data_IF_487511710999
#
_entry.id   IF_487511710999
#
_cell.length_a   1.000
_cell.length_b   1.000
_cell.length_c   1.000
_cell.angle_alpha   90.00
_cell.angle_beta   90.00
_cell.angle_gamma   90.00
#
_symmetry.space_group_name_H-M   'P 1'
#
loop_
_entity.id
_entity.type
_entity.pdbx_description
1 polymer ?
#
# COMPACT_ATOMS: atom_id res chain seq x y z
N UNK A 1 -20.81 41.66 -2.10
CA UNK A 1 -20.75 41.88 -3.53
C UNK A 1 -18.96 41.79 -4.57
N UNK A 2 -19.65 41.53 -5.65
CA UNK A 2 -18.75 40.81 -6.99
C UNK A 2 -17.80 39.36 -7.13
N UNK A 3 -18.44 38.65 -7.33
CA UNK A 3 -18.23 37.55 -7.81
C UNK A 3 -17.02 37.23 -9.06
N UNK A 4 -16.11 36.99 -9.12
CA UNK A 4 -15.52 36.62 -10.51
C UNK A 4 -15.15 35.39 -10.92
N UNK A 5 -15.70 34.59 -11.37
CA UNK A 5 -15.69 33.34 -12.35
C UNK A 5 -14.68 33.92 -13.25
N UNK A 6 -13.73 32.47 -13.26
CA UNK A 6 -12.90 32.40 -14.51
C UNK A 6 -13.07 30.76 -15.35
N UNK A 7 -13.50 30.56 -16.15
CA UNK A 7 -13.59 29.46 -16.94
C UNK A 7 -12.38 29.37 -17.77
N UNK A 8 -12.17 27.60 -17.69
CA UNK A 8 -11.26 26.99 -18.36
C UNK A 8 -11.97 26.08 -19.51
N UNK A 9 -11.45 26.23 -21.03
CA UNK A 9 -11.86 25.36 -21.60
C UNK A 9 -10.92 24.15 -21.87
N UNK A 10 -11.81 23.30 -21.79
CA UNK A 10 -10.78 21.32 -22.43
C UNK A 10 -10.62 21.90 -23.49
N UNK A 11 -9.70 21.57 -24.16
CA UNK A 11 -9.52 21.14 -25.28
C UNK A 11 -9.23 19.14 -25.99
N UNK A 12 -10.01 18.57 -26.43
CA UNK A 12 -9.94 17.36 -26.58
C UNK A 12 -9.48 17.42 -28.08
N UNK A 13 -8.12 16.63 -28.12
CA UNK A 13 -8.20 16.36 -29.71
C UNK A 13 -7.56 15.12 -30.04
N UNK A 14 -8.82 14.35 -30.56
CA UNK A 14 -8.83 13.02 -30.92
C UNK A 14 -7.89 13.00 -32.34
N UNK A 15 -7.40 11.93 -32.65
CA UNK A 15 -6.96 11.31 -33.97
C UNK A 15 -7.07 9.90 -33.84
N UNK A 16 -8.00 9.17 -34.62
CA UNK A 16 -7.77 8.45 -35.18
C UNK A 16 -6.90 7.54 -36.42
N UNK A 17 -6.28 6.40 -36.88
CA UNK A 17 -5.96 6.47 -37.72
C UNK A 17 -6.09 6.12 -39.33
N UNK A 18 -5.51 6.34 -40.42
CA UNK A 18 -5.86 5.84 -41.87
C UNK A 18 -4.47 5.90 -42.55
N UNK A 19 -4.56 4.48 -42.79
CA UNK A 19 -4.42 3.72 -44.25
C UNK A 19 -3.91 4.24 -45.17
N UNK A 20 -2.79 3.77 -45.76
CA UNK A 20 -2.40 3.04 -47.51
C UNK A 20 -1.23 3.39 -47.73
N UNK A 21 -1.13 1.99 -48.31
CA UNK A 21 0.08 1.57 -49.24
C UNK A 21 0.26 2.51 -50.49
N UNK A 22 1.42 2.49 -50.97
CA UNK A 22 1.41 2.16 -52.53
C UNK A 22 2.98 2.22 -52.95
N UNK A 23 3.39 1.08 -53.11
CA UNK A 23 4.55 0.37 -54.52
C UNK A 23 5.13 1.95 -55.02
N UNK A 24 6.84 1.55 -55.52
CA UNK A 24 6.92 2.06 -56.59
C UNK A 24 8.56 1.99 -56.96
N UNK A 25 9.18 0.95 -57.55
CA UNK A 25 10.73 0.33 -58.16
C UNK A 25 11.07 2.00 -58.81
N UNK A 26 12.55 1.93 -58.74
CA UNK A 26 13.18 2.11 -59.44
C UNK A 26 14.77 1.89 -59.23
N UNK A 27 15.26 1.01 -60.20
CA UNK A 27 16.78 0.56 -59.94
C UNK A 27 17.26 2.26 -60.87
N UNK A 28 18.68 2.33 -60.23
CA UNK A 28 19.80 3.17 -61.00
C UNK A 28 21.11 2.60 -60.63
N UNK A 29 22.02 1.70 -61.53
CA UNK A 29 22.71 1.32 -61.37
C UNK A 29 23.50 2.24 -62.39
N UNK A 30 24.56 2.38 -61.45
CA UNK A 30 26.05 3.10 -62.49
C UNK A 30 27.22 2.52 -62.28
N UNK A 31 27.66 2.35 -63.46
CA UNK A 31 29.04 1.70 -63.83
C UNK A 31 29.99 2.01 -63.39
N UNK A 32 30.90 2.57 -62.48
CA UNK A 32 31.99 2.90 -62.86
C UNK A 32 33.11 2.05 -63.53
N UNK A 33 33.93 2.19 -64.37
CA UNK A 33 35.08 1.67 -64.99
C UNK A 33 36.28 1.63 -64.54
N UNK A 34 37.04 0.55 -64.64
CA UNK A 34 37.74 0.36 -63.69
C UNK A 34 39.03 1.05 -64.95
N UNK A 35 40.42 2.26 -64.85
CA UNK A 35 41.27 2.26 -65.85
C UNK A 35 42.68 1.46 -65.55
N UNK A 36 42.50 0.43 -66.04
CA UNK A 36 43.84 0.10 -65.78
C UNK A 36 45.15 0.91 -66.40
N UNK A 37 46.36 1.33 -65.65
CA UNK A 37 47.59 1.99 -65.85
C UNK A 37 48.45 0.99 -66.20
N UNK A 38 49.15 0.55 -67.52
CA UNK A 38 50.05 -0.06 -67.72
C UNK A 38 51.27 0.53 -67.42
N UNK A 39 51.92 -0.90 -66.44
CA UNK A 39 53.04 -0.73 -66.22
C UNK A 39 54.04 -1.38 -66.94
N UNK A 40 55.16 -0.38 -67.19
CA UNK A 40 56.26 -0.55 -67.75
C UNK A 40 57.55 -1.14 -67.17
N UNK A 41 58.47 -2.18 -67.34
CA UNK A 41 59.28 -2.85 -66.65
C UNK A 41 60.93 -1.65 -66.72
N UNK A 42 61.36 -1.17 -65.51
CA UNK A 42 62.59 -0.63 -65.64
C UNK A 42 63.75 -1.94 -65.38
N UNK A 43 64.93 -2.09 -65.77
CA UNK A 43 65.60 -2.80 -65.83
C UNK A 43 66.96 -2.35 -65.33
N UNK A 44 67.19 -2.59 -64.01
CA UNK A 44 68.53 -2.88 -63.34
C UNK A 44 68.66 -3.12 -61.91
N UNK A 45 69.09 -4.20 -61.68
CA UNK A 45 70.73 -4.58 -60.93
C UNK A 45 70.06 -4.98 -59.29
N UNK A 46 69.84 -5.88 -59.32
CA UNK A 46 70.52 -6.55 -58.34
C UNK A 46 71.14 -6.31 -56.92
N UNK A 47 70.67 -6.82 -55.28
CA UNK A 47 70.96 -6.58 -54.28
C UNK A 47 70.10 -7.32 -53.50
N UNK A 48 70.61 -8.56 -53.08
CA UNK A 48 70.00 -9.32 -52.18
C UNK A 48 70.51 -8.95 -50.89
N UNK A 49 69.57 -8.06 -50.04
CA UNK A 49 69.62 -8.08 -48.29
C UNK A 49 68.75 -8.98 -47.66
N UNK A 50 69.27 -10.15 -47.27
CA UNK A 50 68.60 -10.58 -46.32
C UNK A 50 68.02 -9.72 -45.13
N UNK A 51 66.52 -9.42 -45.34
CA UNK A 51 65.80 -9.06 -44.57
C UNK A 51 65.44 -10.07 -43.23
N UNK A 52 65.53 -10.60 -42.17
CA UNK A 52 65.43 -10.66 -41.05
C UNK A 52 63.99 -10.72 -41.04
N UNK A 53 62.98 -11.77 -40.85
CA UNK A 53 61.89 -11.99 -40.72
C UNK A 53 61.48 -11.47 -39.26
N UNK A 54 61.06 -10.18 -39.10
CA UNK A 54 60.84 -9.73 -38.24
C UNK A 54 59.39 -10.55 -37.78
N UNK A 55 59.15 -11.68 -36.20
CA UNK A 55 57.94 -12.25 -36.02
C UNK A 55 57.12 -11.23 -35.87
N UNK A 56 55.76 -11.58 -35.42
CA UNK A 56 54.32 -10.76 -35.19
C UNK A 56 55.26 -10.51 -33.64
N UNK A 57 55.31 -8.76 -34.09
CA UNK A 57 55.45 -8.13 -32.56
C UNK A 57 54.08 -8.26 -32.13
N UNK A 58 54.22 -8.60 -30.32
CA UNK A 58 53.20 -8.83 -29.81
C UNK A 58 52.73 -7.17 -29.44
N UNK A 59 51.47 -7.58 -29.52
CA UNK A 59 50.53 -5.98 -29.32
C UNK A 59 51.01 -5.27 -28.60
N UNK A 60 51.54 -4.34 -28.06
CA UNK A 60 52.38 -3.10 -27.12
C UNK A 60 51.19 -3.08 -26.93
N UNK A 61 50.83 -3.49 -25.65
CA UNK A 61 49.61 -2.78 -24.54
C UNK A 61 50.02 -1.28 -24.35
N UNK A 62 48.89 -0.68 -24.88
CA UNK A 62 49.14 0.69 -24.61
C UNK A 62 48.81 1.04 -23.13
N UNK A 63 48.99 1.95 -22.80
CA UNK A 63 49.02 2.36 -21.28
C UNK A 63 48.38 3.88 -21.58
N UNK A 64 47.29 4.30 -20.88
CA UNK A 64 46.63 5.10 -21.11
C UNK A 64 46.36 6.10 -19.54
N UNK A 65 47.03 7.19 -19.46
CA UNK A 65 46.89 7.90 -18.26
C UNK A 65 45.86 8.96 -18.01
N UNK A 66 45.52 8.71 -16.52
CA UNK A 66 44.26 9.58 -17.30
C UNK A 66 44.26 9.74 -15.19
N UNK A 67 42.88 10.81 -15.10
CA UNK A 67 42.86 11.05 -13.74
C UNK A 67 41.38 10.22 -13.35
N UNK A 68 41.77 10.06 -12.02
CA UNK A 68 40.23 9.73 -11.16
C UNK A 68 40.31 9.93 -9.71
N UNK A 69 39.54 9.77 -9.28
CA UNK A 69 38.70 9.73 -7.73
C UNK A 69 38.23 8.78 -7.16
N UNK A 70 38.46 8.64 -6.25
CA UNK A 70 37.95 7.27 -5.07
C UNK A 70 36.83 7.58 -4.53
N UNK A 71 36.11 6.56 -4.55
CA UNK A 71 34.45 6.82 -4.21
C UNK A 71 34.24 5.69 -3.57
N UNK A 72 32.93 5.80 -2.36
CA UNK A 72 32.26 4.26 -2.17
C UNK A 72 31.55 4.01 -3.19
N UNK A 73 31.48 2.90 -3.54
CA UNK A 73 30.73 1.45 -4.65
C UNK A 73 29.15 1.84 -4.66
N UNK A 74 28.78 1.76 -3.37
CA UNK A 74 27.69 2.40 -3.24
C UNK A 74 27.25 3.67 -3.56
N UNK A 75 27.78 4.84 -3.85
CA UNK A 75 28.41 6.27 -3.74
C UNK A 75 27.92 7.04 -2.17
N UNK A 76 27.29 8.20 -2.17
CA UNK A 76 27.23 8.98 -0.94
C UNK A 76 25.50 8.64 -1.01
N UNK A 77 25.39 8.58 0.32
CA UNK A 77 23.79 8.66 0.94
C UNK A 77 23.85 9.95 1.51
N UNK A 78 23.33 10.94 0.93
CA UNK A 78 22.75 12.14 2.17
C UNK A 78 21.63 12.40 2.40
N UNK A 79 21.52 12.57 3.42
CA UNK A 79 20.17 12.57 4.33
C UNK A 79 20.17 13.84 4.65
N UNK A 80 18.61 14.43 5.19
CA UNK A 80 17.95 15.84 5.16
C UNK A 80 17.15 15.26 6.30
N UNK A 81 17.19 15.89 7.40
CA UNK A 81 15.54 15.82 8.00
C UNK A 81 14.25 16.67 7.48
N UNK A 82 13.38 17.11 8.03
CA UNK A 82 12.19 17.62 7.94
C UNK A 82 12.41 18.88 7.47
N UNK A 83 12.23 19.98 6.60
CA UNK A 83 12.50 20.91 6.12
C UNK A 83 11.75 22.26 7.37
N UNK A 84 12.97 23.14 7.93
CA UNK A 84 11.86 23.89 8.83
C UNK A 84 12.63 23.23 10.07
N UNK A 85 12.67 21.73 10.67
CA UNK A 85 12.59 21.21 12.04
C UNK A 85 14.23 21.40 12.75
N UNK A 86 14.52 21.18 13.63
CA UNK A 86 15.89 21.62 14.20
C UNK A 86 16.23 20.59 14.81
N UNK A 87 17.27 20.42 14.61
CA UNK A 87 18.31 18.65 15.19
C UNK A 87 18.53 19.57 16.67
N UNK A 88 17.59 18.41 17.52
CA UNK A 88 17.84 18.32 18.78
C UNK A 88 19.09 17.92 19.46
N UNK A 89 19.51 16.78 18.72
CA UNK A 89 21.11 16.11 19.18
C UNK A 89 21.26 15.04 18.50
N UNK A 90 22.80 15.27 18.12
CA UNK A 90 23.42 14.23 17.61
C UNK A 90 23.72 13.35 17.99
N UNK A 91 23.40 11.81 17.73
CA UNK A 91 24.00 10.92 18.35
C UNK A 91 25.75 10.13 17.99
N UNK A 92 25.44 10.64 16.98
CA UNK A 92 26.71 10.05 16.06
C UNK A 92 28.13 11.32 15.29
N UNK A 93 29.43 11.12 15.45
CA UNK A 93 30.25 11.86 15.15
C UNK A 93 30.51 11.69 13.49
N UNK A 94 31.13 12.47 12.75
CA UNK A 94 32.33 12.26 11.94
C UNK A 94 33.30 11.62 12.12
N UNK A 95 33.56 10.22 11.02
CA UNK A 95 34.11 8.99 11.43
C UNK A 95 33.75 7.77 12.21
N UNK A 96 32.77 8.01 12.84
CA UNK A 96 31.38 6.73 13.44
C UNK A 96 31.39 6.03 11.93
N UNK A 97 31.39 4.26 12.49
CA UNK A 97 30.73 3.40 12.11
C UNK A 97 29.43 3.09 12.56
N UNK A 98 28.51 3.22 11.27
CA UNK A 98 26.87 2.89 11.56
C UNK A 98 26.71 1.70 10.97
N UNK A 99 25.39 1.18 11.50
CA UNK A 99 24.48 0.44 11.14
C UNK A 99 23.28 0.04 10.61
N UNK A 100 22.99 0.06 9.55
CA UNK A 100 21.62 -0.26 8.83
C UNK A 100 20.19 0.40 10.08
N UNK A 101 19.38 1.14 10.37
CA UNK A 101 18.82 1.31 11.46
C UNK A 101 18.99 2.21 12.67
N UNK A 102 20.51 2.37 12.63
CA UNK A 102 20.90 2.87 13.61
C UNK A 102 20.25 5.00 13.73
N UNK A 103 20.13 5.22 15.16
CA UNK A 103 19.33 6.53 15.31
C UNK A 103 20.92 7.43 15.51
N UNK A 104 20.98 8.39 13.73
CA UNK A 104 22.04 9.22 13.96
C UNK A 104 21.62 10.53 14.83
N UNK A 105 20.25 11.34 14.67
CA UNK A 105 19.72 12.44 15.25
C UNK A 105 18.50 12.79 15.92
N UNK A 106 18.20 12.90 16.80
CA UNK A 106 16.88 13.37 17.12
C UNK A 106 16.63 14.64 16.37
N UNK A 107 15.17 14.65 16.05
CA UNK A 107 14.76 16.22 15.90
C UNK A 107 14.00 16.90 17.27
N UNK A 108 13.86 17.91 17.27
CA UNK A 108 12.99 18.81 18.08
C UNK A 108 11.41 18.79 17.73
N UNK A 109 11.26 18.51 16.95
CA UNK A 109 9.42 18.02 16.79
C UNK A 109 9.09 16.73 17.65
N UNK A 110 10.09 16.42 17.88
CA UNK A 110 10.11 14.56 18.25
C UNK A 110 9.12 14.31 19.73
N UNK A 111 9.84 15.32 20.41
CA UNK A 111 8.79 15.96 22.13
C UNK A 111 7.11 16.09 21.65
N UNK A 112 6.93 16.63 20.36
CA UNK A 112 5.61 17.48 20.62
C UNK A 112 4.92 16.41 19.83
N UNK A 113 5.70 15.66 18.48
CA UNK A 113 4.52 14.25 18.02
C UNK A 113 4.53 12.97 18.79
N UNK A 114 5.32 13.06 20.02
CA UNK A 114 5.48 12.05 20.90
C UNK A 114 3.75 12.46 22.05
N UNK A 115 3.29 13.76 22.22
CA UNK A 115 2.55 14.10 22.71
C UNK A 115 1.36 13.84 22.02
N UNK A 116 1.45 14.29 20.85
CA UNK A 116 0.11 13.72 20.21
C UNK A 116 0.02 12.64 19.61
N UNK A 117 0.78 11.67 19.67
CA UNK A 117 0.61 10.09 19.56
C UNK A 117 -0.36 9.77 21.09
N UNK A 118 0.53 10.30 22.16
CA UNK A 118 -0.19 9.96 23.59
C UNK A 118 -1.65 10.51 23.74
N UNK A 119 -1.80 11.51 23.39
CA UNK A 119 -2.98 12.17 22.98
C UNK A 119 -4.24 11.27 22.52
N UNK A 120 -3.64 10.70 21.03
CA UNK A 120 -4.40 10.32 20.57
C UNK A 120 -4.85 9.09 20.62
N UNK A 121 -3.94 8.48 21.19
CA UNK A 121 -4.54 6.70 22.06
C UNK A 121 -5.17 6.96 23.44
N UNK A 122 -4.76 8.37 24.18
CA UNK A 122 -6.22 8.26 25.27
C UNK A 122 -7.53 8.55 24.64
N UNK A 123 -7.26 9.27 23.72
CA UNK A 123 -9.15 9.57 22.63
C UNK A 123 -9.22 7.86 22.60
N UNK A 124 -8.44 7.03 21.89
CA UNK A 124 -8.91 5.98 21.28
C UNK A 124 -9.71 4.95 22.64
N UNK A 125 -8.63 4.75 23.43
CA UNK A 125 -9.38 4.18 24.74
C UNK A 125 -10.79 4.94 25.46
N UNK A 126 -10.76 6.14 25.36
CA UNK A 126 -11.70 6.79 25.92
C UNK A 126 -13.18 6.05 25.11
N UNK A 127 -12.62 6.18 23.15
CA UNK A 127 -14.14 5.97 22.19
C UNK A 127 -13.96 4.95 22.38
N UNK A 128 -13.16 4.23 22.77
CA UNK A 128 -13.72 2.17 23.02
C UNK A 128 -14.40 2.11 24.43
N UNK A 129 -13.93 2.93 25.35
CA UNK A 129 -15.04 2.47 26.82
C UNK A 129 -16.41 3.12 26.51
N UNK A 130 -16.39 4.58 25.88
CA UNK A 130 -17.86 4.56 25.50
C UNK A 130 -18.98 3.60 24.60
N UNK A 131 -18.12 2.98 23.64
CA UNK A 131 -18.77 2.39 22.72
C UNK A 131 -19.17 0.99 23.32
N UNK A 132 -18.13 0.57 24.44
CA UNK A 132 -18.70 -1.00 25.29
C UNK A 132 -19.59 -0.52 26.00
N UNK A 133 -19.53 0.76 27.10
CA UNK A 133 -20.40 1.02 27.66
C UNK A 133 -22.38 1.20 26.82
N UNK A 134 -22.09 1.50 25.52
CA UNK A 134 -23.29 1.97 24.59
C UNK A 134 -23.31 0.04 23.98
N UNK A 135 -22.84 -0.60 24.04
CA UNK A 135 -22.78 -2.05 23.33
C UNK A 135 -23.77 -2.72 24.30
N UNK A 136 -22.98 -2.58 25.63
CA UNK A 136 -23.98 -3.13 26.47
C UNK A 136 -25.39 -2.81 27.11
N UNK A 137 -25.66 -1.20 26.87
CA UNK A 137 -26.79 -0.89 27.40
C UNK A 137 -27.81 -1.37 25.92
N UNK A 138 -27.74 -1.44 24.69
CA UNK A 138 -27.85 -2.48 23.56
C UNK A 138 -28.33 -3.53 23.94
N UNK A 139 -27.41 -4.51 25.05
CA UNK A 139 -27.25 -5.63 25.23
C UNK A 139 -28.73 -5.88 25.84
N UNK A 140 -28.74 -5.08 26.98
CA UNK A 140 -29.88 -4.80 28.04
C UNK A 140 -31.23 -4.76 27.27
N UNK A 141 -31.09 -3.83 26.16
CA UNK A 141 -32.46 -3.55 25.79
C UNK A 141 -32.81 -4.86 24.07
N UNK A 142 -31.72 -5.57 24.18
CA UNK A 142 -32.22 -6.79 23.16
C UNK A 142 -32.78 -7.90 24.61
N UNK A 143 -32.50 -8.26 25.78
CA UNK A 143 -32.84 -9.08 26.94
C UNK A 143 -34.01 -8.50 27.20
N UNK A 144 -34.32 -7.37 27.00
CA UNK A 144 -35.55 -6.87 28.05
C UNK A 144 -37.09 -7.07 26.01
N UNK A 145 -36.28 -6.91 24.95
CA UNK A 145 -37.64 -6.99 23.63
C UNK A 145 -37.52 -8.38 23.83
N UNK A 146 -36.46 -9.45 24.03
CA UNK A 146 -36.85 -11.01 23.99
C UNK A 146 -37.57 -11.07 24.99
N UNK A 147 -37.59 -10.86 25.96
CA UNK A 147 -38.50 -11.28 27.15
C UNK A 147 -39.90 -10.66 27.00
N UNK A 148 -40.12 -9.61 26.67
CA UNK A 148 -41.30 -9.13 26.01
C UNK A 148 -41.76 -10.08 24.99
N UNK A 149 -41.38 -10.66 23.91
CA UNK A 149 -41.44 -11.08 22.95
C UNK A 149 -42.22 -12.78 23.40
N UNK A 150 -41.21 -12.99 24.59
CA UNK A 150 -41.60 -14.51 25.24
C UNK A 150 -42.83 -14.25 25.97
N UNK A 151 -43.39 -12.82 26.54
CA UNK A 151 -44.22 -13.02 27.64
C UNK A 151 -45.44 -12.57 26.08
N UNK A 152 -45.28 -11.98 25.29
CA UNK A 152 -46.65 -12.13 23.96
C UNK A 152 -46.90 -13.26 23.52
N UNK A 153 -46.14 -14.01 23.40
CA UNK A 153 -46.19 -15.57 22.84
C UNK A 153 -46.71 -16.55 24.15
N UNK A 154 -46.35 -16.65 25.35
CA UNK A 154 -47.37 -16.82 26.02
C UNK A 154 -48.67 -16.52 26.47
N UNK A 155 -48.93 -14.88 26.00
CA UNK A 155 -50.48 -14.68 25.60
C UNK A 155 -51.27 -15.48 24.65
N UNK A 156 -50.66 -15.68 23.49
CA UNK A 156 -51.30 -16.22 22.48
C UNK A 156 -51.25 -17.95 22.62
N UNK A 157 -50.41 -18.82 23.56
CA UNK A 157 -50.65 -20.04 24.32
C UNK A 157 -52.41 -19.58 24.78
N UNK A 158 -52.35 -18.93 25.93
CA UNK A 158 -53.60 -18.60 26.82
C UNK A 158 -54.84 -18.44 26.08
N UNK A 159 -54.50 -17.63 24.77
CA UNK A 159 -55.74 -17.31 23.85
C UNK A 159 -56.24 -18.27 23.00
N UNK A 160 -55.42 -18.86 22.38
CA UNK A 160 -55.48 -20.73 21.74
C UNK A 160 -56.28 -21.46 22.91
N UNK A 161 -55.99 -21.50 23.99
CA UNK A 161 -56.70 -22.29 25.25
C UNK A 161 -58.17 -22.01 25.12
N UNK A 162 -58.11 -20.29 25.38
CA UNK A 162 -59.10 -19.78 25.69
C UNK A 162 -60.56 -20.70 23.96
N UNK A 163 -59.51 -20.47 23.10
CA UNK A 163 -60.51 -20.53 21.36
C UNK A 163 -60.94 -22.45 21.73
N UNK A 164 -60.35 -22.60 21.94
CA UNK A 164 -60.35 -24.53 22.18
C UNK A 164 -61.59 -24.43 22.94
N UNK A 165 -61.49 -24.01 24.53
CA UNK A 165 -62.58 -23.88 25.18
C UNK A 165 -64.11 -22.92 24.54
N UNK A 166 -64.21 -22.43 24.33
CA UNK A 166 -65.13 -21.76 23.61
C UNK A 166 -66.06 -22.38 21.98
N UNK A 167 -64.85 -23.49 21.12
CA UNK A 167 -65.30 -23.87 20.45
C UNK A 167 -66.20 -25.74 21.19
N UNK A 168 -65.55 -25.79 22.54
CA UNK A 168 -66.76 -27.10 23.38
C UNK A 168 -67.98 -26.64 23.38
N UNK A 169 -68.39 -25.62 23.37
CA UNK A 169 -69.28 -24.64 23.73
C UNK A 169 -70.35 -25.51 22.24
N UNK A 170 -70.29 -25.47 21.00
CA UNK A 170 -70.35 -25.49 19.96
C UNK A 170 -71.22 -26.96 19.35
N UNK A 171 -70.03 -28.23 20.23
CA UNK A 171 -70.38 -29.33 19.92
C UNK A 171 -71.42 -30.00 20.73
N UNK A 172 -71.46 -29.10 21.94
CA UNK A 172 -72.45 -29.22 23.22
C UNK A 172 -73.82 -28.73 22.24
N UNK A 173 -73.76 -27.86 21.99
CA UNK A 173 -74.83 -26.96 21.17
C UNK A 173 -75.80 -27.92 19.94
N UNK A 174 -74.64 -28.60 19.12
CA UNK A 174 -74.97 -29.38 18.31
C UNK A 174 -75.70 -30.86 18.85
N UNK A 175 -75.26 -31.34 20.19
CA UNK A 175 -75.52 -32.51 20.54
C UNK A 175 -77.41 -32.23 20.98
N UNK A 176 -77.33 -31.13 21.50
CA UNK A 176 -78.89 -30.67 22.13
C UNK A 176 -79.78 -30.93 20.93
N UNK A 177 -78.85 -29.98 19.83
CA UNK A 177 -79.73 -29.97 18.77
C UNK A 177 -80.39 -30.90 17.64
N UNK A 178 -79.75 -32.24 17.88
CA UNK A 178 -79.87 -33.63 17.69
C UNK A 178 -80.96 -33.60 18.64
N UNK A 179 -80.85 -33.77 19.86
CA UNK A 179 -81.81 -34.33 20.75
C UNK A 179 -83.08 -33.95 20.51
N UNK A 180 -83.36 -32.39 20.28
CA UNK A 180 -84.44 -31.85 20.17
C UNK A 180 -85.31 -32.25 18.66
N UNK A 181 -84.00 -32.42 17.76
CA UNK A 181 -84.76 -32.98 16.12
C UNK A 181 -85.58 -34.61 16.60
N UNK A 182 -84.75 -35.45 17.41
CA UNK A 182 -85.28 -36.30 17.51
C UNK A 182 -86.64 -36.20 18.76
N UNK A 183 -86.70 -35.36 19.62
CA UNK A 183 -87.97 -34.90 20.26
C UNK A 183 -89.08 -34.58 19.24
N UNK A 184 -88.86 -33.60 18.39
CA UNK A 184 -89.58 -33.04 17.42
C UNK A 184 -90.04 -34.26 16.56
N UNK A 185 -89.54 -35.43 15.93
CA UNK A 185 -89.92 -36.45 14.76
C UNK A 185 -90.98 -37.25 16.02
N UNK A 186 -90.72 -37.76 17.26
CA UNK A 186 -91.48 -38.34 17.93
C UNK A 186 -92.90 -37.76 18.35
N UNK A 187 -93.08 -36.11 18.71
CA UNK A 187 -93.88 -34.86 18.72
C UNK A 187 -95.23 -35.75 17.54
N UNK A 188 -94.56 -35.35 15.75
CA UNK A 188 -95.12 -35.32 14.93
C UNK A 188 -96.00 -36.95 14.78
N UNK A 189 -95.27 -38.04 14.99
CA UNK A 189 -95.69 -39.55 15.38
C UNK A 189 -97.21 -39.39 15.84
N UNK A 190 -98.29 -39.81 15.34
CA UNK A 190 -99.84 -39.64 16.02
C UNK A 190 -99.58 -40.68 17.40
N UNK A 191 -98.62 -41.67 17.33
CA UNK A 191 -98.78 -42.81 18.54
C UNK A 191 -98.32 -42.29 19.70
N UNK A 192 -97.07 -41.39 19.43
CA UNK A 192 -96.37 -40.93 20.68
C UNK A 192 -96.51 -39.21 21.30
N UNK A 193 -97.12 -38.57 20.58
CA UNK A 193 -97.78 -37.05 20.66
C UNK A 193 -97.87 -37.29 21.85
N UNK A 194 -98.98 -37.71 22.28
CA UNK A 194 -99.42 -37.06 23.70
C UNK A 194 -98.42 -37.62 24.97
N UNK A 195 -97.17 -37.74 24.64
CA UNK A 195 -96.23 -38.19 25.48
C UNK A 195 -95.00 -37.27 25.62
N UNK A 196 -95.10 -36.26 24.62
CA UNK A 196 -93.98 -35.18 24.18
C UNK A 196 -95.23 -33.62 24.50
N UNK A 197 -94.60 -32.86 25.72
CA UNK A 197 -95.41 -31.52 25.42
C UNK A 197 -95.06 -30.87 24.89
N UNK A 198 -95.99 -29.93 24.12
CA UNK A 198 -95.33 -28.71 23.57
C UNK A 198 -95.11 -27.48 24.07
N UNK A 199 -94.93 -27.67 25.61
CA UNK A 199 -94.39 -26.96 26.34
C UNK A 199 -92.89 -27.43 26.48
N UNK A 200 -92.72 -28.52 26.21
CA UNK A 200 -91.15 -29.08 26.59
C UNK A 200 -90.22 -28.81 25.50
N UNK A 201 -90.91 -28.97 24.10
CA UNK A 201 -90.02 -28.64 22.84
C UNK A 201 -90.14 -26.96 22.99
N UNK A 202 -90.56 -26.25 23.37
CA UNK A 202 -90.44 -24.52 23.88
C UNK A 202 -89.17 -24.12 24.86
N UNK A 203 -89.34 -25.10 25.70
CA UNK A 203 -88.35 -25.04 26.55
C UNK A 203 -86.71 -25.52 25.99
N UNK A 204 -86.70 -26.36 25.54
CA UNK A 204 -85.64 -27.33 24.36
C UNK A 204 -84.91 -26.23 23.70
N UNK A 205 -85.82 -25.10 22.78
CA UNK A 205 -85.62 -24.37 22.57
C UNK A 205 -84.74 -23.09 22.62
N UNK A 206 -85.38 -22.50 23.71
CA UNK A 206 -85.05 -21.33 24.32
C UNK A 206 -83.67 -21.78 25.27
N UNK A 207 -83.46 -22.83 25.57
CA UNK A 207 -82.25 -23.68 26.49
C UNK A 207 -81.59 -23.31 24.67
N UNK A 208 -81.49 -24.01 24.06
CA UNK A 208 -80.62 -24.15 22.95
C UNK A 208 -80.05 -22.55 22.46
N UNK A 209 -81.29 -21.89 22.43
CA UNK A 209 -81.18 -20.19 21.85
C UNK A 209 -80.16 -19.27 22.75
N UNK A 210 -80.21 -19.95 24.35
CA UNK A 210 -79.26 -19.06 25.15
C UNK A 210 -78.31 -19.64 25.17
N UNK A 211 -77.89 -21.19 24.86
CA UNK A 211 -76.36 -21.62 24.96
C UNK A 211 -76.00 -21.24 23.38
N UNK A 212 -76.62 -20.88 22.30
CA UNK A 212 -76.21 -20.36 21.30
C UNK A 212 -75.74 -18.80 21.11
N UNK A 213 -76.08 -18.17 21.97
CA UNK A 213 -75.87 -16.76 22.42
C UNK A 213 -74.79 -16.68 23.37
N UNK A 214 -74.66 -17.27 23.94
CA UNK A 214 -73.58 -17.60 25.50
C UNK A 214 -72.43 -18.38 24.27
N UNK A 215 -72.53 -18.89 23.63
CA UNK A 215 -71.39 -19.38 22.71
C UNK A 215 -70.83 -18.60 21.41
N UNK A 216 -71.92 -17.87 21.10
CA UNK A 216 -71.07 -17.00 20.29
C UNK A 216 -70.82 -15.64 20.89
N UNK A 217 -70.68 -15.48 21.92
CA UNK A 217 -70.55 -14.52 22.49
C UNK A 217 -68.74 -14.87 23.34
N UNK A 218 -68.69 -15.75 23.44
CA UNK A 218 -67.38 -16.33 24.00
C UNK A 218 -66.63 -16.43 22.95
N UNK A 219 -66.82 -17.16 21.77
CA UNK A 219 -66.10 -17.06 20.42
C UNK A 219 -65.67 -15.69 20.09
N UNK A 220 -66.21 -15.02 20.32
CA UNK A 220 -66.25 -13.59 19.80
C UNK A 220 -65.38 -13.10 21.09
N UNK A 221 -65.47 -13.10 22.25
CA UNK A 221 -64.07 -13.05 23.31
C UNK A 221 -62.64 -13.24 23.08
N UNK A 222 -62.77 -14.90 22.49
CA UNK A 222 -61.73 -15.47 22.26
C UNK A 222 -61.26 -15.08 20.84
N UNK A 223 -61.84 -14.94 19.73
CA UNK A 223 -61.50 -14.07 18.62
C UNK A 223 -60.77 -12.96 18.53
N UNK A 224 -61.49 -12.10 19.73
CA UNK A 224 -60.87 -10.95 20.15
C UNK A 224 -59.58 -11.15 20.64
N UNK A 225 -59.28 -12.23 22.00
CA UNK A 225 -58.41 -12.04 22.78
C UNK A 225 -57.19 -12.30 21.68
N UNK A 226 -57.54 -13.47 20.90
CA UNK A 226 -56.57 -13.97 19.63
C UNK A 226 -55.91 -13.44 18.76
N UNK A 227 -56.79 -12.00 18.41
CA UNK A 227 -56.41 -11.07 17.65
C UNK A 227 -55.27 -10.16 18.01
N UNK A 228 -55.27 -9.90 19.34
CA UNK A 228 -54.94 -8.62 20.42
C UNK A 228 -53.66 -9.32 20.85
N UNK A 229 -53.75 -10.89 21.18
CA UNK A 229 -52.32 -11.45 21.44
C UNK A 229 -51.38 -11.48 20.32
N UNK A 230 -52.04 -12.27 18.85
CA UNK A 230 -51.36 -12.03 17.82
C UNK A 230 -50.41 -10.43 17.50
N UNK A 231 -51.12 -9.12 17.88
CA UNK A 231 -50.71 -8.37 17.11
C UNK A 231 -49.67 -7.28 18.52
N UNK A 232 -49.86 -7.89 20.11
CA UNK A 232 -48.30 -8.06 20.84
C UNK A 232 -47.34 -8.91 20.41
N UNK A 233 -47.40 -9.78 19.62
CA UNK A 233 -45.78 -10.62 19.28
C UNK A 233 -45.48 -9.82 18.26
N UNK A 234 -46.81 -9.39 17.05
CA UNK A 234 -45.93 -8.64 16.09
C UNK A 234 -45.20 -7.14 16.86
N UNK A 235 -45.70 -6.70 17.51
CA UNK A 235 -44.78 -5.68 18.28
C UNK A 235 -43.60 -5.57 18.66
N UNK A 236 -43.71 -6.61 19.80
CA UNK A 236 -42.24 -7.69 20.53
C UNK A 236 -41.47 -8.00 19.12
N UNK A 237 -41.67 -8.43 18.43
CA UNK A 237 -41.26 -8.94 17.05
C UNK A 237 -40.26 -7.98 16.13
N UNK A 238 -41.07 -6.67 16.65
CA UNK A 238 -40.27 -5.65 15.69
C UNK A 238 -39.73 -4.47 16.72
N UNK A 239 -39.85 -5.16 17.97
CA UNK A 239 -39.29 -4.19 18.93
C UNK A 239 -37.56 -4.90 18.85
N UNK A 240 -37.93 -6.51 19.11
CA UNK A 240 -36.46 -6.69 19.15
C UNK A 240 -35.83 -6.83 17.94
N UNK A 241 -36.29 -6.89 16.36
CA UNK A 241 -35.59 -6.61 15.35
C UNK A 241 -34.53 -5.44 15.52
N UNK A 242 -35.32 -4.25 15.81
CA UNK A 242 -35.05 -2.99 16.24
C UNK A 242 -34.43 -2.60 17.44
N UNK A 243 -34.00 -3.40 17.87
CA UNK A 243 -33.15 -3.55 19.40
C UNK A 243 -31.80 -3.99 18.46
N UNK A 244 -31.65 -4.90 17.65
CA UNK A 244 -30.77 -6.04 17.38
C UNK A 244 -30.15 -4.92 15.87
N UNK A 245 -30.84 -4.19 14.91
CA UNK A 245 -30.33 -3.25 14.42
C UNK A 245 -29.71 -2.09 14.63
N UNK A 246 -30.11 -1.52 15.88
CA UNK A 246 -29.15 -0.46 16.61
C UNK A 246 -28.08 -1.04 17.33
N UNK A 247 -27.79 -2.24 17.79
CA UNK A 247 -26.67 -2.82 18.25
C UNK A 247 -25.93 -3.19 16.70
N UNK A 248 -26.14 -3.42 15.77
CA UNK A 248 -25.18 -3.74 14.49
C UNK A 248 -24.77 -2.55 13.87
N UNK A 249 -26.04 -1.19 13.97
CA UNK A 249 -25.64 -0.04 13.11
C UNK A 249 -24.10 0.62 14.86
N UNK A 250 -24.33 0.38 15.54
CA UNK A 250 -23.46 0.50 17.27
C UNK A 250 -21.90 0.04 16.80
N UNK A 251 -22.03 -1.14 16.13
CA UNK A 251 -20.83 -2.18 15.96
C UNK A 251 -20.01 -1.34 14.75
N UNK A 252 -21.35 -0.84 14.01
CA UNK A 252 -20.54 -0.21 12.48
C UNK A 252 -19.78 1.07 12.51
N UNK A 253 -20.62 2.07 13.38
CA UNK A 253 -20.13 3.40 13.86
C UNK A 253 -18.82 3.76 13.99
N UNK A 254 -18.03 3.76 13.34
CA UNK A 254 -16.53 2.99 13.38
C UNK A 254 -15.41 4.57 13.87
N UNK A 255 -15.61 5.46 14.89
CA UNK A 255 -14.99 6.60 15.27
C UNK A 255 -13.88 5.85 15.29
N UNK A 256 -13.70 4.41 15.82
CA UNK A 256 -12.65 3.80 16.35
C UNK A 256 -11.65 3.75 15.27
N UNK A 257 -12.16 3.04 14.05
CA UNK A 257 -11.01 2.87 12.77
C UNK A 257 -10.20 4.10 12.17
N UNK A 258 -11.37 5.35 12.31
CA UNK A 258 -10.54 6.73 12.21
C UNK A 258 -10.01 7.17 12.95
N UNK A 259 -9.78 6.52 14.28
CA UNK A 259 -8.86 7.27 15.78
C UNK A 259 -7.47 6.19 15.71
N UNK A 260 -7.81 4.71 14.99
CA UNK A 260 -6.71 4.01 14.83
C UNK A 260 -5.62 4.36 13.78
N UNK A 261 -6.24 4.74 12.29
CA UNK A 261 -5.70 5.18 11.04
C UNK A 261 -4.89 6.50 11.55
N UNK A 262 -5.62 7.28 12.32
CA UNK A 262 -4.57 8.81 12.99
C UNK A 262 -3.46 8.51 13.95
N UNK A 263 -3.75 7.39 14.53
CA UNK A 263 -2.54 7.01 15.22
C UNK A 263 -1.10 6.27 14.72
N UNK A 264 -1.62 5.30 13.69
CA UNK A 264 -0.41 5.01 12.72
C UNK A 264 0.22 6.32 12.00
N UNK A 265 -1.12 7.23 11.19
CA UNK A 265 -0.04 7.98 10.93
C UNK A 265 0.88 9.01 11.69
N UNK A 266 0.24 9.23 13.13
CA UNK A 266 1.25 9.95 14.06
C UNK A 266 2.42 9.38 14.29
N UNK A 267 2.52 7.69 14.06
CA UNK A 267 3.31 6.86 14.52
C UNK A 267 4.87 7.12 13.19
N UNK A 268 4.09 7.30 12.63
CA UNK A 268 5.09 7.53 11.27
C UNK A 268 5.52 8.64 11.16
N UNK A 269 5.15 9.57 11.60
CA UNK A 269 5.34 11.17 11.52
C UNK A 269 6.65 10.92 12.89
N UNK A 270 6.54 10.44 14.09
CA UNK A 270 7.01 10.15 14.66
C UNK A 270 8.41 9.05 14.52
N UNK A 271 8.15 8.11 13.59
CA UNK A 271 9.97 7.72 13.43
C UNK A 271 10.84 8.48 12.50
N UNK A 272 9.37 9.54 11.28
CA UNK A 272 10.22 10.68 10.58
C UNK A 272 11.20 11.65 11.41
N UNK A 273 10.61 11.72 12.68
CA UNK A 273 11.05 12.37 13.61
C UNK A 273 12.61 12.33 14.45
N UNK A 274 12.90 11.01 13.80
CA UNK A 274 14.95 10.48 14.23
C UNK A 274 15.10 10.35 12.59
N UNK A 275 16.33 10.69 12.61
CA UNK A 275 17.33 10.34 11.16
C UNK A 275 17.73 9.13 11.46
N UNK A 276 17.65 8.31 10.73
CA UNK A 276 18.15 6.78 10.88
C UNK A 276 18.65 6.59 9.64
N UNK A 277 19.86 5.39 9.90
CA UNK A 277 21.24 5.02 8.97
C UNK A 277 20.13 3.99 7.71
N UNK A 278 20.03 4.40 6.93
CA UNK A 278 19.33 3.32 5.74
C UNK A 278 20.39 2.53 5.86
N UNK A 279 21.69 2.32 5.86
CA UNK A 279 22.91 1.37 5.19
C UNK A 279 23.78 1.23 6.45
N UNK A 280 24.74 0.22 6.41
CA UNK A 280 25.67 -0.16 7.12
C UNK A 280 26.71 0.78 6.45
N UNK A 281 27.99 1.49 6.94
CA UNK A 281 28.65 2.42 6.69
C UNK A 281 29.61 3.22 7.92
N UNK A 282 29.78 3.96 7.29
CA UNK A 282 30.58 5.07 8.19
C UNK A 282 29.89 7.10 7.80
N UNK A 283 29.73 7.56 8.90
CA UNK A 283 29.58 9.22 8.93
C UNK A 283 30.36 9.70 8.06
N UNK A 284 30.22 10.70 6.95
CA UNK A 284 31.91 11.21 6.35
C UNK A 284 31.82 12.74 6.99
N UNK A 285 30.46 13.01 6.66
CA UNK A 285 30.39 14.78 7.47
C UNK A 285 29.03 15.19 8.13
N UNK A 286 28.75 16.18 8.88
CA UNK A 286 27.78 16.38 9.62
C UNK A 286 27.51 17.99 9.18
N UNK A 287 26.61 18.35 8.49
CA UNK A 287 26.57 19.51 7.86
C UNK A 287 25.56 20.97 8.65
N UNK A 288 25.26 20.16 9.54
CA UNK A 288 23.98 20.78 10.49
C UNK A 288 24.65 20.52 12.12
N UNK A 289 24.53 22.01 12.66
CA UNK A 289 24.43 21.33 14.56
C UNK A 289 23.57 21.44 14.96
N UNK A 290 23.68 20.73 16.35
CA UNK A 290 22.79 20.96 17.26
C UNK A 290 21.72 22.13 17.26
N UNK A 291 20.99 22.35 17.61
CA UNK A 291 20.04 23.40 17.32
C UNK A 291 19.47 24.20 15.83
N UNK A 292 20.42 24.15 15.20
CA UNK A 292 20.32 24.50 13.82
C UNK A 292 18.66 24.06 13.14
N UNK A 293 18.30 24.23 11.88
CA UNK A 293 17.20 23.67 11.28
C UNK A 293 17.77 23.58 9.65
N UNK A 294 17.26 22.64 9.47
CA UNK A 294 17.20 21.85 8.11
C UNK A 294 16.78 22.57 7.54
N UNK A 295 17.91 22.54 6.41
CA UNK A 295 17.75 23.74 4.89
C UNK A 295 17.47 22.28 3.73
N UNK A 296 17.84 23.11 2.42
CA UNK A 296 17.83 22.19 1.51
C UNK A 296 19.33 21.72 1.45
N UNK A 297 20.09 21.89 1.68
CA UNK A 297 21.78 21.03 1.92
C UNK A 297 21.29 19.71 2.67
N UNK A 298 21.77 18.60 2.17
CA UNK A 298 22.15 17.74 3.20
C UNK A 298 22.55 17.58 4.36
N UNK A 299 22.19 17.25 5.47
CA UNK A 299 22.59 17.34 7.01
C UNK A 299 23.91 16.67 7.13
N UNK A 300 23.58 15.40 6.81
CA UNK A 300 24.45 14.37 7.16
C UNK A 300 24.99 13.65 5.29
N UNK A 301 26.45 13.11 5.66
CA UNK A 301 26.74 12.41 4.14
C UNK A 301 27.42 10.84 5.11
N UNK A 302 26.78 10.06 4.89
CA UNK A 302 27.19 8.41 5.11
C UNK A 302 27.42 8.13 3.37
N UNK A 303 28.36 6.73 4.10
CA UNK A 303 28.47 5.60 2.60
C UNK A 303 28.86 4.12 3.23
N UNK A 304 28.86 3.58 2.33
CA UNK A 304 29.66 2.01 2.78
C UNK A 304 30.60 2.06 2.12
N UNK A 305 31.81 2.01 3.37
CA UNK A 305 33.12 1.68 2.95
C UNK A 305 33.72 0.58 2.96
N UNK A 306 32.78 -0.35 2.73
CA UNK A 306 33.45 -2.01 2.35
C UNK A 306 33.76 -2.27 1.11
N UNK A 307 33.29 -1.61 0.56
CA UNK A 307 34.03 -1.97 -1.23
C UNK A 307 34.55 0.00 -2.07
N UNK A 308 35.31 -0.23 -2.72
CA UNK A 308 35.99 1.38 -3.41
C UNK A 308 36.14 0.81 -4.43
N UNK A 309 35.80 2.00 -5.22
CA UNK A 309 36.15 2.39 -6.56
C UNK A 309 37.49 3.54 -6.88
N UNK A 310 37.32 3.73 -8.32
CA UNK A 310 38.02 4.58 -8.75
C UNK A 310 37.52 5.00 -9.92
N UNK A 311 37.04 6.48 -10.01
CA UNK A 311 35.57 6.76 -10.88
C UNK A 311 37.36 7.59 -12.06
N UNK A 312 37.44 6.94 -13.49
CA UNK A 312 38.51 7.89 -13.98
C UNK A 312 38.00 8.38 -15.39
N UNK A 313 38.08 9.85 -15.42
CA UNK A 313 37.93 10.79 -16.67
C UNK A 313 38.83 10.05 -17.74
N UNK A 314 38.32 9.68 -19.01
CA UNK A 314 39.37 9.16 -20.35
C UNK A 314 38.36 10.19 -20.88
N UNK A 315 39.27 10.27 -21.53
CA UNK A 315 39.41 11.23 -22.92
C UNK A 315 38.35 10.43 -23.76
N UNK A 316 37.37 11.05 -24.74
CA UNK A 316 36.58 10.36 -25.46
C UNK A 316 37.68 9.58 -26.72
N UNK A 317 38.52 10.34 -26.86
CA UNK A 317 39.04 9.18 -28.41
C UNK A 317 39.96 7.97 -27.48
N UNK A 318 40.40 7.97 -26.59
CA UNK A 318 41.12 6.92 -26.25
C UNK A 318 40.21 6.07 -25.51
N UNK A 319 38.80 6.50 -25.00
CA UNK A 319 37.76 4.86 -24.41
C UNK A 319 37.84 4.15 -25.25
N UNK A 320 37.42 3.90 -26.88
CA UNK A 320 37.45 3.40 -27.54
C UNK A 320 38.40 1.90 -27.58
N UNK A 321 39.78 1.89 -26.83
CA UNK A 321 40.63 0.84 -26.41
C UNK A 321 40.74 0.19 -25.41
N UNK A 322 39.62 1.15 -24.05
CA UNK A 322 39.41 0.43 -23.19
C UNK A 322 38.35 -0.35 -22.89
N UNK A 323 38.28 -1.98 -22.33
CA UNK A 323 37.37 -2.53 -22.31
C UNK A 323 37.42 -2.96 -20.87
N UNK A 324 35.64 -3.54 -20.48
CA UNK A 324 35.81 -4.33 -19.24
C UNK A 324 36.46 -5.49 -18.89
N UNK A 325 37.43 -5.82 -18.07
CA UNK A 325 38.39 -6.09 -17.08
C UNK A 325 39.85 -5.87 -17.24
N UNK A 326 40.09 -4.79 -17.97
CA UNK A 326 41.53 -3.73 -18.31
C UNK A 326 42.12 -3.63 -16.77
N UNK A 327 43.46 -4.14 -16.57
CA UNK A 327 43.77 -3.80 -15.52
C UNK A 327 44.09 -2.19 -15.10
N UNK A 328 44.06 -1.60 -13.52
CA UNK A 328 44.24 -0.36 -13.88
C UNK A 328 45.23 -0.51 -12.06
N UNK A 329 46.17 0.87 -12.54
CA UNK A 329 46.93 1.08 -11.31
C UNK A 329 46.59 2.36 -11.11
N UNK A 330 46.26 2.99 -9.52
CA UNK A 330 45.87 4.02 -8.99
C UNK A 330 47.32 4.78 -8.50
N UNK A 331 47.67 5.60 -8.32
CA UNK A 331 48.79 6.15 -7.91
C UNK A 331 48.43 8.02 -7.33
N UNK A 332 49.08 7.90 -5.97
CA UNK A 332 48.34 9.83 -5.61
C UNK A 332 49.44 9.61 -4.53
N UNK A 333 49.91 11.21 -4.33
CA UNK A 333 50.68 11.19 -3.02
C UNK A 333 50.35 11.09 -1.82
N UNK A 334 48.86 11.43 -1.57
CA UNK A 334 47.73 10.83 -0.64
C UNK A 334 48.24 9.56 -0.18
N UNK A 335 48.58 8.47 -0.85
CA UNK A 335 48.30 6.90 -0.69
C UNK A 335 49.83 6.39 -0.20
N UNK A 336 49.43 5.62 0.90
CA UNK A 336 50.87 4.94 0.97
C UNK A 336 51.60 3.97 0.04
N UNK A 337 50.58 3.03 -0.54
CA UNK A 337 50.61 2.17 -1.31
C UNK A 337 49.40 2.81 -2.77
N UNK A 338 50.63 1.74 -4.22
CA UNK A 338 50.34 1.95 -5.56
C UNK A 338 48.57 0.70 -5.56
N UNK A 339 47.61 1.00 -5.83
CA UNK A 339 46.30 0.58 -5.80
C UNK A 339 46.09 0.00 -6.96
N UNK A 340 45.65 -1.16 -6.94
CA UNK A 340 45.49 -2.00 -8.26
C UNK A 340 43.77 -2.13 -8.13
N UNK A 341 43.13 -2.22 -9.49
CA UNK A 341 41.90 -2.47 -9.62
C UNK A 341 41.84 -3.00 -11.41
N UNK A 342 40.82 -3.28 -11.74
CA UNK A 342 40.10 -3.56 -13.02
C UNK A 342 38.89 -2.82 -13.36
N UNK A 343 38.67 -1.93 -14.53
CA UNK A 343 37.73 -1.72 -15.24
C UNK A 343 36.62 -2.75 -15.30
N UNK A 344 35.46 -2.14 -14.36
CA UNK A 344 34.05 -2.67 -14.05
C UNK A 344 32.88 -2.02 -14.90
N UNK A 345 33.12 -0.66 -15.08
CA UNK A 345 32.28 -0.44 -16.17
C UNK A 345 32.28 1.26 -16.81
N UNK A 346 31.71 1.51 -18.19
CA UNK A 346 32.34 1.88 -19.43
C UNK A 346 31.07 3.34 -18.89
N UNK A 347 30.87 4.26 -18.80
CA UNK A 347 29.38 4.94 -18.90
C UNK A 347 29.53 5.65 -20.31
N UNK A 348 28.43 5.49 -20.63
CA UNK A 348 28.13 5.79 -22.25
C UNK A 348 27.58 7.44 -22.63
N UNK A 349 27.63 8.16 -21.23
CA UNK A 349 27.86 9.22 -21.39
C UNK A 349 28.91 10.46 -21.34
N UNK A 350 29.22 11.15 -22.36
CA UNK A 350 30.22 11.92 -22.94
C UNK A 350 30.05 13.28 -22.33
N UNK A 351 30.94 13.87 -21.18
CA UNK A 351 30.19 15.32 -20.43
C UNK A 351 31.87 15.96 -20.30
N UNK A 352 31.72 16.98 -20.09
CA UNK A 352 32.99 17.62 -19.93
C UNK A 352 33.23 17.34 -18.37
N UNK A 353 34.55 16.97 -18.19
CA UNK A 353 35.53 16.84 -17.16
C UNK A 353 35.59 17.55 -16.14
N UNK A 354 35.48 16.97 -14.63
CA UNK A 354 34.64 17.30 -13.26
C UNK A 354 36.25 17.54 -12.69
N UNK A 355 36.78 17.01 -12.72
CA UNK A 355 38.80 16.98 -12.08
C UNK A 355 39.49 17.88 -13.07
N UNK A 356 39.92 18.75 -12.12
CA UNK A 356 41.17 19.63 -12.86
C UNK A 356 42.25 18.87 -13.04
N UNK A 357 43.13 18.83 -14.20
CA UNK A 357 44.42 18.43 -14.43
C UNK A 357 45.27 19.38 -13.35
N UNK A 358 46.25 19.04 -12.48
CA UNK A 358 47.21 19.61 -11.75
C UNK A 358 48.60 20.63 -12.81
N UNK A 359 47.87 19.55 -14.08
CA UNK A 359 49.29 20.60 -14.98
C UNK A 359 48.09 21.87 -15.16
N UNK A 360 49.18 23.26 -15.42
CA UNK A 360 47.89 24.44 -15.80
C UNK A 360 47.94 24.73 -17.21
N UNK A 361 49.06 24.06 -18.10
CA UNK A 361 48.78 23.87 -19.55
C UNK A 361 48.13 23.09 -20.39
N UNK A 362 47.43 21.78 -19.31
CA UNK A 362 46.61 21.08 -20.11
C UNK A 362 44.94 21.38 -20.18
N UNK A 363 44.92 21.04 -22.00
CA UNK A 363 43.40 21.46 -22.14
C UNK A 363 42.01 21.02 -21.39
N UNK A 364 41.51 22.57 -21.12
CA UNK A 364 40.69 22.10 -19.90
C UNK A 364 39.13 21.80 -21.34
N UNK A 365 39.57 21.84 -22.46
CA UNK A 365 38.47 21.74 -23.90
C UNK A 365 38.23 20.65 -24.01
N UNK A 366 38.51 19.41 -23.65
CA UNK A 366 38.21 18.36 -24.06
C UNK A 366 37.31 17.62 -23.48
N UNK A 367 36.07 16.71 -24.06
CA UNK A 367 35.05 15.75 -23.53
C UNK A 367 35.49 14.20 -23.05
N UNK A 368 34.77 13.75 -21.72
CA UNK A 368 35.19 12.45 -21.03
C UNK A 368 34.42 11.42 -21.00
N UNK A 369 34.62 10.70 -20.95
CA UNK A 369 33.69 9.30 -20.94
C UNK A 369 34.20 8.91 -19.25
N UNK A 370 33.32 8.72 -18.19
CA UNK A 370 33.88 8.25 -16.90
C UNK A 370 33.64 6.61 -17.01
N UNK A 371 35.21 6.37 -16.36
CA UNK A 371 35.67 5.10 -16.59
C UNK A 371 34.98 4.14 -15.23
N UNK A 372 34.64 3.42 -14.60
CA UNK A 372 34.36 2.94 -13.15
C UNK A 372 35.54 2.05 -12.78
N UNK A 373 36.34 1.75 -12.37
CA UNK A 373 37.18 1.06 -11.82
C UNK A 373 37.01 0.39 -10.49
N UNK A 374 37.06 -1.04 -10.02
CA UNK A 374 36.62 -1.45 -8.95
C UNK A 374 38.05 -1.97 -8.22
N UNK A 375 38.50 -1.30 -7.25
CA UNK A 375 39.44 -1.30 -6.61
C UNK A 375 39.49 -3.08 -5.53
N UNK A 376 40.75 -3.44 -6.01
CA UNK A 376 41.05 -5.01 -5.17
C UNK A 376 40.38 -4.83 -3.88
N UNK A 377 39.89 -6.09 -3.14
CA UNK A 377 39.22 -6.16 -1.89
C UNK A 377 40.42 -5.85 -0.77
N UNK A 378 41.61 -6.24 -1.14
CA UNK A 378 43.24 -5.67 -0.67
C UNK A 378 43.40 -4.33 -0.21
N UNK A 379 43.20 -4.00 -1.15
CA UNK A 379 43.44 -2.29 -1.03
C UNK A 379 42.40 -1.45 -0.90
N UNK A 380 41.14 -2.10 -0.23
CA UNK A 380 39.56 -0.91 -0.30
C UNK A 380 40.00 -0.22 1.27
N UNK A 381 40.35 -1.31 2.56
CA UNK A 381 40.26 -0.28 3.74
C UNK A 381 41.62 0.70 3.40
N UNK A 382 42.46 0.66 2.70
CA UNK A 382 43.23 2.04 2.07
C UNK A 382 43.06 2.94 1.29
N UNK A 383 41.57 2.65 0.62
CA UNK A 383 41.03 3.57 -0.69
C UNK A 383 39.76 4.09 0.47
N UNK A 384 39.41 3.21 1.54
CA UNK A 384 38.34 3.84 2.48
C UNK A 384 39.20 5.38 3.50
N UNK A 385 40.19 5.19 3.50
CA UNK A 385 41.00 6.48 4.45
C UNK A 385 40.86 7.89 3.73
N UNK A 386 40.67 8.08 2.32
CA UNK A 386 40.73 9.07 1.55
C UNK A 386 40.00 9.09 0.48
N UNK A 387 38.97 9.28 0.64
CA UNK A 387 37.48 9.51 0.01
C UNK A 387 37.55 10.63 -1.12
N UNK A 388 37.52 10.57 -2.10
CA UNK A 388 37.59 11.75 -2.84
C UNK A 388 38.73 12.20 -2.78
N UNK A 389 39.70 11.80 -2.78
CA UNK A 389 40.88 11.64 -3.18
C UNK A 389 41.42 11.58 -4.93
N UNK A 390 42.14 12.47 -5.43
CA UNK A 390 42.22 12.28 -6.76
C UNK A 390 43.51 11.85 -6.75
N UNK A 391 44.02 10.12 -8.04
CA UNK A 391 44.50 9.84 -8.35
C UNK A 391 44.77 10.06 -9.55
N UNK A 392 46.36 9.70 -10.23
CA UNK A 392 46.84 9.05 -11.32
C UNK A 392 46.31 7.40 -11.49
N UNK A 393 45.24 7.67 -12.41
CA UNK A 393 45.27 6.51 -13.07
C UNK A 393 45.84 6.07 -14.41
N UNK A 394 46.48 4.39 -14.00
CA UNK A 394 47.02 3.99 -15.44
C UNK A 394 46.44 2.56 -16.15
N UNK A 395 45.86 2.46 -16.85
CA UNK A 395 44.60 1.51 -17.33
C UNK A 395 45.79 0.60 -18.62
N UNK A 396 45.71 -0.39 -18.37
CA UNK A 396 46.87 -1.22 -19.50
C UNK A 396 45.24 -1.96 -19.95
N UNK A 397 45.24 -1.31 -21.67
CA UNK A 397 44.70 -2.11 -22.49
C UNK A 397 45.10 -3.39 -22.59
N UNK A 398 43.69 -4.24 -22.66
CA UNK A 398 44.18 -5.99 -23.02
C UNK A 398 44.35 -5.67 -24.99
N UNK A 399 44.53 -4.96 -25.81
CA UNK A 399 44.50 -4.74 -26.88
C UNK A 399 45.89 -4.65 -27.41
#
# INVERSE_FOLDING_TARGET
MRRITTVVPFGICLVLPGFASMSGCHDFITQFTVNQAVLTPDPWGAGASEMAAQGPSRPSRREIKVQGRLEPKGGFIRLTGIPGDKVEAWHVRPGDSVEAGTNLATLASRATRLLELESAKLKLEEAKTVRDTKLQELELGIEVASGQLENARSLVEIAESQMVMAGQGETQIHQMQEQLASLRRLHEDPLTKAAIGKLELQAKEIEISGLEAKSRQANLVAENGMKQATLQVRQAEQALVAAEKARELALKASSIAVLEKQIELLELQLKESSLISPVNGAVLSINVEAGERFATLPAIEIADLSSMICVAEVYEADVAEIQTGDSATLRSAGLVKELSGKVSRIDRLVGVPQMRSPDPLARTDFRAVRVWIDIDSEYAAVAAERIRLQTDVTIRTSR
#
